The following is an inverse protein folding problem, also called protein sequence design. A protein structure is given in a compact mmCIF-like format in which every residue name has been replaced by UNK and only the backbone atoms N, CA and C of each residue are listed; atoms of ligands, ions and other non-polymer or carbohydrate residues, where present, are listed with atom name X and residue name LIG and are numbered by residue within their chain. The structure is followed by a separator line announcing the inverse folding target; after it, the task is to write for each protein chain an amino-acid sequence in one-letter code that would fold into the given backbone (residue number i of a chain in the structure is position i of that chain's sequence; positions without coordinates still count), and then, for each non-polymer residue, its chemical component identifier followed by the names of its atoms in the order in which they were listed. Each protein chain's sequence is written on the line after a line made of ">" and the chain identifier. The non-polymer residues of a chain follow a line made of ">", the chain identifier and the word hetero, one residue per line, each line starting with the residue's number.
data_IF_857687656658
#
_entry.id   IF_857687656658
#
_cell.length_a   1.000
_cell.length_b   1.000
_cell.length_c   1.000
_cell.angle_alpha   90.00
_cell.angle_beta   90.00
_cell.angle_gamma   90.00
#
_symmetry.space_group_name_H-M   'P 1'
#
loop_
_entity.id
_entity.type
_entity.pdbx_description
1 polymer ?
#
# COMPACT_ATOMS: atom_id res chain seq x y z
N UNK A 1 -20.05 7.57 -2.35
CA UNK A 1 -18.89 7.06 -3.06
C UNK A 1 -19.98 5.98 -4.09
N UNK A 2 -19.56 5.61 -5.14
CA UNK A 2 -20.09 4.70 -6.21
C UNK A 2 -19.77 3.61 -5.85
N UNK A 3 -20.95 2.46 -6.02
CA UNK A 3 -20.89 0.90 -5.73
C UNK A 3 -20.58 0.22 -6.85
N UNK A 4 -20.16 0.78 -8.30
CA UNK A 4 -19.30 0.38 -9.15
C UNK A 4 -17.75 0.60 -8.72
N UNK A 5 -17.80 -1.16 -8.84
CA UNK A 5 -16.18 -1.52 -8.44
C UNK A 5 -15.30 -0.71 -9.57
N UNK A 6 -14.23 0.17 -9.01
CA UNK A 6 -13.10 0.85 -9.83
C UNK A 6 -12.13 0.13 -9.94
N UNK A 7 -11.37 0.27 -10.84
CA UNK A 7 -9.94 -0.61 -11.15
C UNK A 7 -8.77 -0.09 -9.79
N UNK A 8 -8.15 -0.96 -9.23
CA UNK A 8 -6.72 -0.11 -8.49
C UNK A 8 -5.43 -0.71 -8.69
N UNK A 9 -4.77 0.22 -9.15
CA UNK A 9 -3.80 -0.56 -9.57
C UNK A 9 -2.26 -0.26 -8.32
N UNK A 10 -2.28 -1.43 -8.08
CA UNK A 10 -0.90 -2.28 -7.36
C UNK A 10 0.41 -2.78 -7.97
N UNK A 11 1.18 -2.01 -7.60
CA UNK A 11 2.56 -1.99 -8.78
C UNK A 11 3.87 -2.40 -7.61
N UNK A 12 4.54 -3.47 -8.00
CA UNK A 12 5.46 -3.63 -7.31
C UNK A 12 6.85 -4.27 -7.53
N UNK A 13 8.37 -4.47 -6.67
CA UNK A 13 9.01 -5.32 -6.94
C UNK A 13 10.00 -5.87 -5.96
N UNK A 14 10.22 -7.08 -5.30
CA UNK A 14 10.40 -7.47 -4.33
C UNK A 14 9.39 -8.15 -3.61
N UNK A 15 8.80 -8.22 -3.94
CA UNK A 15 7.35 -8.65 -3.01
C UNK A 15 7.35 -9.65 -3.57
N UNK A 16 6.56 -10.70 -2.47
CA UNK A 16 6.52 -12.27 -2.99
C UNK A 16 5.31 -12.00 -2.90
N UNK A 17 4.64 -13.26 -3.86
CA UNK A 17 3.62 -13.70 -4.66
C UNK A 17 2.58 -13.43 -3.44
N UNK A 18 2.87 -14.54 -2.21
CA UNK A 18 1.98 -14.39 -1.26
C UNK A 18 2.01 -13.54 -0.68
N UNK A 19 2.31 -12.15 -0.23
CA UNK A 19 2.54 -10.59 0.55
C UNK A 19 1.27 -10.27 -0.36
N UNK A 20 1.59 -10.25 -2.49
CA UNK A 20 0.49 -10.02 -2.92
C UNK A 20 -0.75 -10.41 -2.64
N UNK A 21 -0.87 -11.56 -2.95
CA UNK A 21 -1.79 -12.22 -2.60
C UNK A 21 -3.22 -11.85 -1.03
N UNK A 22 -2.17 -11.65 -0.07
CA UNK A 22 -2.52 -10.87 1.38
C UNK A 22 -3.01 -9.85 0.81
N UNK A 23 -2.63 -8.91 0.19
CA UNK A 23 -2.86 -7.29 -0.14
C UNK A 23 -4.08 -7.30 -0.39
N UNK A 24 -3.89 -8.10 -2.12
CA UNK A 24 -5.18 -8.21 -2.86
C UNK A 24 -6.30 -8.75 -2.66
N UNK A 25 -5.97 -9.49 -1.34
CA UNK A 25 -7.16 -10.16 -0.77
C UNK A 25 -8.16 -9.31 0.03
N UNK A 26 -7.46 -8.23 0.12
CA UNK A 26 -8.38 -7.05 1.31
C UNK A 26 -8.61 -6.12 0.54
N UNK A 27 -7.97 -5.65 -0.57
CA UNK A 27 -8.36 -4.19 -1.83
C UNK A 27 -9.44 -5.15 -2.54
N UNK A 28 -9.87 -6.38 -2.98
CA UNK A 28 -10.61 -7.01 -3.64
C UNK A 28 -11.78 -7.05 -3.44
N UNK A 29 -12.29 -6.59 -2.10
CA UNK A 29 -13.31 -6.73 -1.32
C UNK A 29 -14.45 -5.46 -1.98
N UNK A 30 -13.74 -4.48 -2.35
CA UNK A 30 -14.06 -3.25 -3.14
C UNK A 30 -13.54 -2.49 -3.83
N UNK A 31 -12.45 -2.97 -4.32
CA UNK A 31 -11.99 -3.05 -5.78
C UNK A 31 -11.46 -3.67 -6.81
N UNK A 32 -11.51 -3.86 -7.65
CA UNK A 32 -10.52 -4.59 -9.26
C UNK A 32 -9.18 -4.36 -8.81
N UNK A 33 -8.68 -5.21 -8.37
CA UNK A 33 -6.95 -4.92 -8.30
C UNK A 33 -6.10 -5.17 -9.75
N UNK A 34 -5.24 -4.60 -10.08
CA UNK A 34 -4.28 -4.06 -11.28
C UNK A 34 -3.32 -4.75 -11.12
N UNK A 35 -3.10 -5.77 -10.55
CA UNK A 35 -1.01 -6.18 -10.26
C UNK A 35 -0.56 -5.72 -11.63
N UNK A 36 0.66 -5.58 -11.08
CA UNK A 36 1.67 -5.02 -12.10
C UNK A 36 3.26 -5.46 -11.29
N UNK A 37 3.82 -6.26 -11.37
CA UNK A 37 5.61 -6.23 -11.32
C UNK A 37 6.25 -6.05 -12.41
N UNK A 38 6.84 -4.59 -11.64
CA UNK A 38 8.14 -3.92 -12.67
C UNK A 38 9.12 -4.52 -12.42
N UNK A 39 10.00 -3.75 -13.31
CA UNK A 39 11.57 -3.86 -12.66
C UNK A 39 11.77 -2.89 -11.80
N UNK A 40 12.87 -3.41 -11.01
CA UNK A 40 13.75 -2.83 -9.82
C UNK A 40 14.58 -1.65 -10.93
N UNK A 41 14.35 -0.25 -10.69
CA UNK A 41 15.11 0.48 -11.35
C UNK A 41 16.59 0.67 -10.86
N UNK A 42 16.78 0.40 -9.66
CA UNK A 42 18.47 0.37 -9.49
C UNK A 42 18.80 1.42 -8.59
N UNK A 43 18.13 2.53 -8.93
CA UNK A 43 18.37 3.89 -8.01
C UNK A 43 17.40 4.02 -6.85
N UNK A 44 16.46 3.00 -6.59
CA UNK A 44 15.96 3.18 -5.44
C UNK A 44 16.68 1.97 -4.29
N UNK A 45 17.24 2.80 -3.36
CA UNK A 45 18.04 2.24 -2.84
C UNK A 45 17.38 1.31 -1.42
N UNK A 46 16.29 0.80 -1.73
CA UNK A 46 15.16 -0.16 -1.07
C UNK A 46 15.45 -1.41 -1.69
N UNK A 47 15.08 -2.25 -1.07
CA UNK A 47 15.23 -3.88 -1.30
C UNK A 47 13.87 -4.00 -2.27
N UNK A 48 12.49 -3.71 -1.84
CA UNK A 48 11.12 -3.49 -2.89
C UNK A 48 10.93 -2.69 -2.31
N UNK A 49 9.41 -2.29 -3.31
CA UNK A 49 8.68 -1.70 -3.43
C UNK A 49 7.08 -1.72 -3.73
N UNK A 50 6.28 -1.19 -3.39
CA UNK A 50 4.90 -0.92 -3.41
C UNK A 50 4.05 0.07 -4.03
N UNK A 51 3.69 0.13 -4.52
CA UNK A 51 3.10 1.51 -5.05
C UNK A 51 1.37 0.82 -5.29
N UNK A 52 0.20 1.74 -4.13
CA UNK A 52 -1.40 1.52 -4.28
C UNK A 52 -1.63 2.96 -4.56
N UNK A 53 -2.19 2.62 -5.70
CA UNK A 53 -3.16 3.81 -6.41
C UNK A 53 -4.58 3.41 -6.80
N UNK A 54 -5.30 3.90 -5.52
CA UNK A 54 -6.28 4.34 -5.71
C UNK A 54 -7.33 5.34 -5.99
N UNK A 55 -8.48 5.40 -6.76
CA UNK A 55 -9.10 5.70 -7.57
C UNK A 55 -10.01 6.62 -6.69
N UNK A 56 -9.88 6.86 -5.61
CA UNK A 56 -10.27 7.99 -4.88
C UNK A 56 -9.90 8.95 -4.16
N UNK A 57 -10.55 9.61 -3.46
CA UNK A 57 -9.73 10.88 -2.25
C UNK A 57 -9.71 10.27 -1.39
N UNK A 58 -8.40 10.34 -0.60
CA UNK A 58 -7.86 10.53 0.68
C UNK A 58 -9.49 11.21 2.02
N UNK A 59 -10.42 10.88 2.42
CA UNK A 59 -11.46 11.37 2.95
C UNK A 59 -12.14 10.31 4.01
N UNK A 60 -12.77 11.09 4.82
CA UNK A 60 -14.00 10.13 5.76
C UNK A 60 -14.94 9.28 4.78
N UNK A 61 -15.52 9.66 3.48
CA UNK A 61 -16.45 9.32 3.00
C UNK A 61 -15.70 7.36 2.19
N UNK A 62 -14.17 7.81 2.05
CA UNK A 62 -13.49 7.05 1.43
C UNK A 62 -13.47 6.01 2.98
N UNK A 63 -13.08 6.29 4.23
CA UNK A 63 -12.61 4.86 5.14
C UNK A 63 -14.09 4.31 5.94
N UNK A 64 -15.29 4.82 5.86
CA UNK A 64 -16.71 4.79 5.83
C UNK A 64 -17.05 3.74 4.80
N UNK A 65 -16.38 3.97 3.94
CA UNK A 65 -17.37 2.91 2.45
C UNK A 65 -16.07 1.50 2.79
N UNK A 66 -14.94 1.71 2.57
CA UNK A 66 -13.73 0.76 2.36
C UNK A 66 -13.81 0.17 4.25
N UNK A 67 -14.54 0.39 5.10
CA UNK A 67 -14.00 -0.47 6.79
C UNK A 67 -13.03 0.62 7.06
N UNK A 68 -12.74 0.38 8.04
CA UNK A 68 -11.93 1.03 9.24
C UNK A 68 -10.58 -0.04 9.45
N UNK A 69 -11.70 -1.41 9.54
CA UNK A 69 -11.10 -2.50 10.33
C UNK A 69 -10.21 -3.24 8.89
N UNK A 70 -10.81 -3.12 7.38
CA UNK A 70 -9.57 -3.45 6.46
C UNK A 70 -8.96 -2.82 6.32
N UNK A 71 -8.74 -1.28 6.56
CA UNK A 71 -7.29 -0.35 6.53
C UNK A 71 -6.51 -1.05 7.48
N UNK A 72 -6.81 -1.50 8.81
CA UNK A 72 -5.90 -1.34 9.45
C UNK A 72 -4.92 -2.80 9.57
N UNK A 73 -6.25 -3.81 8.66
CA UNK A 73 -5.81 -4.79 8.61
C UNK A 73 -4.53 -4.74 7.40
N UNK A 74 -4.83 -4.13 6.47
CA UNK A 74 -3.70 -3.52 5.65
C UNK A 74 -2.86 -2.80 5.91
N UNK A 75 -2.75 -2.31 7.08
CA UNK A 75 -1.68 -1.43 7.82
C UNK A 75 -0.55 -2.66 8.47
N UNK A 76 -1.69 -3.47 9.03
CA UNK A 76 -1.09 -4.65 9.80
C UNK A 76 -0.08 -5.19 8.84
N UNK A 77 -0.35 -5.69 7.75
CA UNK A 77 0.63 -6.27 6.52
C UNK A 77 1.91 -5.61 6.04
N UNK A 78 1.81 -4.29 5.94
CA UNK A 78 2.94 -3.23 6.18
C UNK A 78 3.68 -3.88 7.08
N UNK A 79 3.54 -3.40 7.73
CA UNK A 79 4.19 -3.87 9.35
C UNK A 79 4.38 -5.17 9.20
N UNK A 80 4.24 -6.11 8.99
CA UNK A 80 4.37 -7.24 8.80
C UNK A 80 5.48 -7.83 7.95
N UNK A 81 5.69 -7.20 6.84
CA UNK A 81 6.34 -7.02 5.18
C UNK A 81 7.61 -5.98 6.05
N UNK A 82 7.78 -5.45 6.93
CA UNK A 82 8.81 -4.64 7.26
C UNK A 82 9.53 -5.28 7.98
N UNK A 83 8.75 -6.26 9.28
CA UNK A 83 9.24 -7.07 10.37
C UNK A 83 10.12 -8.27 9.49
N UNK A 84 9.48 -8.72 8.54
CA UNK A 84 10.54 -9.80 7.73
C UNK A 84 11.74 -9.44 7.09
N UNK A 85 11.50 -8.45 6.97
CA UNK A 85 12.64 -8.00 6.33
C UNK A 85 13.94 -7.48 7.46
N UNK A 86 13.31 -6.76 8.23
CA UNK A 86 14.17 -5.97 8.93
C UNK A 86 14.43 -4.72 9.07
N UNK A 87 15.49 -4.32 9.52
CA UNK A 87 16.15 -2.84 9.81
C UNK A 87 16.87 -2.64 8.42
N UNK A 88 17.20 -1.33 8.49
CA UNK A 88 17.94 -0.79 6.84
C UNK A 88 16.36 -0.53 5.79
N UNK A 89 17.23 -0.28 4.20
CA UNK A 89 16.29 -0.16 3.41
C UNK A 89 15.59 -1.24 2.79
N UNK A 90 14.70 -1.64 3.48
CA UNK A 90 13.99 -3.01 3.18
C UNK A 90 12.69 -2.57 1.96
N UNK A 91 12.03 -2.00 2.66
CA UNK A 91 10.77 -1.45 1.44
C UNK A 91 10.72 0.09 1.69
N UNK A 92 10.13 0.57 0.78
CA UNK A 92 9.14 1.27 0.57
C UNK A 92 7.71 1.57 -0.33
N UNK A 93 6.68 1.99 0.90
CA UNK A 93 5.61 1.83 0.63
C UNK A 93 5.30 3.41 0.15
N UNK A 94 4.22 3.38 -1.16
CA UNK A 94 3.83 4.61 -1.94
C UNK A 94 1.87 4.19 -2.02
N UNK A 95 1.20 5.09 -1.40
CA UNK A 95 0.00 4.79 -1.15
C UNK A 95 -0.72 6.46 -2.40
N UNK A 96 -1.04 6.19 -3.22
CA UNK A 96 -1.35 7.32 -3.94
C UNK A 96 -3.05 7.61 -4.04
N UNK A 97 -4.10 8.38 -4.03
CA UNK A 97 -5.09 8.53 -4.01
C UNK A 97 -5.96 10.29 -4.86
N UNK A 98 -6.66 9.31 -5.65
CA UNK A 98 -7.23 10.42 -6.68
C UNK A 98 -7.89 11.22 -6.39
N UNK A 99 -7.77 12.85 -6.17
CA UNK A 99 -8.66 13.66 -5.77
C UNK A 99 -8.45 14.96 -6.01
N UNK A 100 -8.92 16.09 -5.65
CA UNK A 100 -8.55 17.29 -6.11
C UNK A 100 -8.47 18.29 -4.09
N UNK A 101 -6.88 18.49 -3.87
CA UNK A 101 -6.12 17.82 -4.68
C UNK A 101 -5.70 16.31 -4.57
N UNK A 102 -4.96 15.83 -5.19
CA UNK A 102 -4.26 14.47 -4.99
C UNK A 102 -3.33 13.96 -3.88
N UNK A 103 -3.57 13.08 -3.26
CA UNK A 103 -2.61 12.92 -1.67
C UNK A 103 -1.71 11.69 -2.22
N UNK A 104 -0.64 12.03 -1.73
CA UNK A 104 0.26 10.43 -1.40
C UNK A 104 0.86 10.59 -0.50
N UNK A 105 0.95 9.38 0.61
CA UNK A 105 1.82 9.06 1.57
C UNK A 105 3.03 7.95 0.65
N UNK A 106 3.72 8.58 1.63
CA UNK A 106 5.44 7.35 1.46
C UNK A 106 5.64 7.05 2.71
N UNK A 107 6.05 6.08 2.60
CA UNK A 107 6.77 4.96 4.02
C UNK A 107 7.45 4.50 3.72
N UNK A 108 8.57 5.04 4.21
CA UNK A 108 10.18 4.41 3.73
C UNK A 108 11.10 4.89 4.92
N UNK A 109 10.58 4.59 6.32
CA UNK A 109 11.38 4.33 7.17
C UNK A 109 12.40 3.35 7.03
N UNK A 110 13.89 3.04 7.60
CA UNK A 110 14.97 2.01 7.60
C UNK A 110 14.37 1.39 9.09
N UNK A 111 14.25 1.63 9.75
CA UNK A 111 13.78 1.11 11.34
C UNK A 111 12.54 1.05 11.45
N UNK A 112 12.76 -0.30 12.33
CA UNK A 112 10.80 -0.78 12.12
C UNK A 112 10.01 -0.21 13.00
N UNK A 113 11.05 0.82 13.73
CA UNK A 113 9.44 1.70 14.96
C UNK A 113 9.28 2.99 14.43
N UNK A 114 9.98 3.47 13.63
CA UNK A 114 9.87 4.74 12.50
C UNK A 114 8.90 4.19 11.19
N UNK A 115 9.17 2.83 11.14
CA UNK A 115 8.00 2.53 9.73
C UNK A 115 6.83 2.43 10.37
N UNK A 116 6.58 1.81 11.63
CA UNK A 116 5.30 1.21 12.76
C UNK A 116 4.72 2.60 12.99
N UNK A 117 5.47 4.10 12.80
CA UNK A 117 5.07 4.97 13.00
C UNK A 117 4.28 5.74 11.96
N UNK A 118 5.18 5.64 10.59
CA UNK A 118 4.74 6.19 9.36
C UNK A 118 3.39 5.65 8.87
N UNK A 119 3.51 4.41 8.76
CA UNK A 119 2.03 3.73 8.79
C UNK A 119 1.00 3.96 9.32
N UNK A 120 0.85 4.82 10.75
CA UNK A 120 -0.40 4.76 11.59
C UNK A 120 -0.60 6.22 11.56
N UNK A 121 0.07 7.29 10.61
CA UNK A 121 -0.04 8.50 10.23
C UNK A 121 -1.29 8.64 9.14
#
# INVERSE_FOLDING_TARGET
>A
MSDQIQPLILKHYGISPWEINVITSILDKRFKTEDEEIENTYENKFVSHLEISFPYSFNEEFFKWFDFREWDRLKGVFKEMKRRRGNGKAIKIELNFAGEPDISFMIQSDQSQWFKMEVEK
#
